data_IF_560795577387
#
_entry.id   IF_560795577387
#
_cell.length_a   1.000
_cell.length_b   1.000
_cell.length_c   1.000
_cell.angle_alpha   90.00
_cell.angle_beta   90.00
_cell.angle_gamma   90.00
#
_symmetry.space_group_name_H-M   'P 1'
#
loop_
_entity.id
_entity.type
_entity.pdbx_description
1 polymer ?
#
# COMPACT_ATOMS: atom_id res chain seq x y z
N UNK A 1 -0.63 -9.76 30.23
CA UNK A 1 0.34 -11.26 30.37
C UNK A 1 1.15 -11.44 31.15
N UNK A 2 1.71 -10.87 32.10
CA UNK A 2 2.47 -10.43 32.94
C UNK A 2 3.19 -12.05 34.47
N UNK A 3 2.14 -12.65 33.80
CA UNK A 3 2.02 -14.06 34.65
C UNK A 3 1.88 -15.16 34.06
N UNK A 4 2.41 -15.79 32.76
CA UNK A 4 2.36 -16.58 31.85
C UNK A 4 3.56 -17.06 32.21
N UNK A 5 4.27 -17.87 31.83
CA UNK A 5 5.34 -18.89 31.75
C UNK A 5 5.65 -19.42 30.81
N UNK A 6 4.77 -20.10 29.79
CA UNK A 6 4.33 -20.69 28.29
C UNK A 6 3.11 -20.54 28.32
N UNK A 7 2.96 -20.80 26.79
CA UNK A 7 2.03 -20.91 26.18
C UNK A 7 2.08 -22.65 25.29
N UNK A 8 0.99 -23.63 25.41
CA UNK A 8 0.66 -24.52 24.81
C UNK A 8 -0.32 -24.34 24.04
N UNK A 9 -0.83 -24.78 22.80
CA UNK A 9 -2.14 -25.45 22.47
C UNK A 9 -2.47 -26.42 21.32
N UNK A 10 -3.61 -26.82 21.68
CA UNK A 10 -3.36 -28.31 20.39
C UNK A 10 -3.81 -27.72 18.80
N UNK A 11 -4.40 -26.45 19.22
CA UNK A 11 -4.48 -25.90 17.61
C UNK A 11 -3.80 -24.06 17.12
N UNK A 12 -3.39 -24.02 16.26
CA UNK A 12 -2.76 -22.83 15.81
C UNK A 12 -1.70 -23.29 14.85
N UNK A 13 -0.98 -22.24 14.29
CA UNK A 13 -0.08 -21.84 13.58
C UNK A 13 1.23 -21.17 14.15
N UNK A 14 2.27 -21.51 14.17
CA UNK A 14 3.46 -20.55 14.25
C UNK A 14 3.54 -19.34 13.40
N UNK A 15 3.00 -19.05 12.73
CA UNK A 15 2.57 -17.42 12.05
C UNK A 15 1.02 -16.94 12.68
N UNK A 16 0.52 -17.96 13.38
CA UNK A 16 -1.36 -17.17 13.68
C UNK A 16 -1.39 -15.76 14.36
N UNK A 17 -2.11 -15.29 14.85
CA UNK A 17 -2.70 -14.24 15.72
C UNK A 17 -1.66 -14.59 17.19
N UNK A 18 -2.02 -16.08 17.86
CA UNK A 18 -1.17 -16.25 19.02
C UNK A 18 0.09 -16.44 19.23
N UNK A 19 0.52 -16.57 18.00
CA UNK A 19 1.71 -16.79 18.33
C UNK A 19 2.95 -15.31 18.11
N UNK A 20 2.36 -14.37 17.19
CA UNK A 20 3.00 -13.18 16.89
C UNK A 20 2.96 -12.57 18.51
N UNK A 21 1.36 -12.76 18.95
CA UNK A 21 1.34 -12.05 20.01
C UNK A 21 2.61 -12.59 21.34
N UNK A 22 2.57 -13.76 21.23
CA UNK A 22 3.83 -14.50 22.14
C UNK A 22 4.88 -14.32 22.33
N UNK A 23 5.18 -13.96 20.76
CA UNK A 23 6.54 -13.50 20.34
C UNK A 23 6.82 -11.83 20.39
N UNK A 24 5.33 -11.44 20.98
CA UNK A 24 6.13 -10.14 21.12
C UNK A 24 5.97 -9.55 22.88
N UNK A 25 5.20 -10.54 23.71
CA UNK A 25 5.08 -11.08 24.78
C UNK A 25 6.39 -11.81 25.20
N UNK A 26 7.37 -12.08 24.15
CA UNK A 26 8.67 -13.07 25.02
C UNK A 26 8.28 -14.46 25.93
N UNK A 27 7.12 -14.91 25.34
CA UNK A 27 6.89 -16.01 25.83
C UNK A 27 7.31 -17.15 25.04
N UNK A 28 7.50 -17.89 25.86
CA UNK A 28 7.89 -19.59 25.30
C UNK A 28 6.51 -20.25 24.60
N UNK A 29 6.24 -20.77 23.15
CA UNK A 29 5.08 -21.12 22.67
C UNK A 29 5.35 -22.70 21.77
N UNK A 30 4.56 -23.56 22.29
CA UNK A 30 4.77 -24.49 21.38
C UNK A 30 2.83 -24.47 20.66
N UNK A 31 2.63 -24.94 19.66
CA UNK A 31 1.58 -24.86 19.22
C UNK A 31 1.50 -25.84 18.00
N UNK A 32 -0.25 -26.44 17.92
CA UNK A 32 -0.79 -27.43 16.89
C UNK A 32 -0.01 -28.74 17.48
N UNK A 33 0.14 -29.03 19.12
CA UNK A 33 -0.03 -30.46 19.97
C UNK A 33 -1.14 -31.46 19.49
N UNK A 34 -2.21 -30.91 19.12
CA UNK A 34 -3.58 -31.75 18.87
C UNK A 34 -3.85 -32.26 20.30
N UNK A 35 -3.08 -32.85 21.05
CA UNK A 35 -3.58 -33.66 22.10
C UNK A 35 -3.52 -33.23 23.38
N UNK A 36 -2.67 -31.96 23.06
CA UNK A 36 -2.06 -31.07 24.86
C UNK A 36 -3.01 -30.98 26.16
N UNK A 37 -4.66 -30.54 25.49
CA UNK A 37 -5.54 -30.27 26.96
C UNK A 37 -6.24 -31.74 26.65
N UNK A 38 -5.71 -33.05 26.64
CA UNK A 38 -6.21 -34.30 27.03
C UNK A 38 -5.10 -35.05 27.34
N UNK A 39 -3.61 -34.70 27.61
CA UNK A 39 -2.47 -34.99 28.29
C UNK A 39 -2.07 -34.48 29.70
N UNK A 40 -2.18 -32.79 29.77
CA UNK A 40 -1.71 -32.12 30.02
C UNK A 40 -2.94 -31.87 31.62
N UNK A 41 -2.52 -32.05 32.59
CA UNK A 41 -3.83 -31.78 33.87
C UNK A 41 -3.24 -30.08 34.87
N UNK A 42 -4.62 -29.54 35.04
CA UNK A 42 -4.55 -28.21 36.00
C UNK A 42 -3.57 -28.46 37.01
N UNK A 43 -2.17 -28.25 37.05
CA UNK A 43 -1.55 -28.07 38.34
C UNK A 43 -0.41 -29.04 38.38
N UNK A 44 -0.75 -29.55 36.85
CA UNK A 44 0.94 -30.04 36.83
C UNK A 44 2.37 -29.62 36.67
N UNK A 45 3.50 -30.09 37.35
CA UNK A 45 4.42 -29.76 36.82
C UNK A 45 4.96 -29.98 35.83
N UNK A 46 5.79 -28.93 34.50
CA UNK A 46 6.16 -29.50 33.30
C UNK A 46 6.89 -28.30 32.73
N UNK A 47 8.15 -28.80 32.01
CA UNK A 47 9.25 -28.08 31.34
C UNK A 47 9.03 -28.08 30.07
N UNK A 48 8.78 -26.96 29.38
CA UNK A 48 8.38 -26.93 27.84
C UNK A 48 9.74 -26.36 27.45
N UNK A 49 10.50 -26.89 26.61
CA UNK A 49 11.58 -26.68 25.52
C UNK A 49 10.77 -26.52 24.27
N UNK A 50 10.58 -24.84 23.92
CA UNK A 50 9.97 -24.15 22.77
C UNK A 50 10.93 -24.12 21.42
N UNK A 51 12.20 -24.86 21.77
CA UNK A 51 13.12 -24.72 20.99
C UNK A 51 13.54 -25.83 20.29
N UNK A 52 13.13 -26.77 20.67
CA UNK A 52 13.36 -28.23 20.14
C UNK A 52 11.95 -28.80 20.03
N UNK A 53 10.79 -27.85 20.94
CA UNK A 53 9.66 -28.70 20.66
C UNK A 53 9.43 -29.57 21.74
N UNK A 54 9.32 -29.71 22.46
CA UNK A 54 9.77 -30.97 23.28
C UNK A 54 9.03 -30.52 24.99
N UNK A 55 8.18 -31.18 25.21
CA UNK A 55 7.41 -30.80 26.81
C UNK A 55 8.40 -32.12 27.77
N UNK A 56 8.62 -32.11 29.21
CA UNK A 56 9.14 -33.04 29.89
C UNK A 56 7.97 -33.00 31.31
N UNK A 57 7.96 -34.11 31.54
CA UNK A 57 7.32 -34.37 32.72
C UNK A 57 8.28 -33.50 34.39
N UNK A 58 7.60 -32.78 35.06
CA UNK A 58 8.53 -32.12 35.98
C UNK A 58 9.26 -30.95 36.08
N UNK A 59 10.13 -30.69 36.52
CA UNK A 59 11.43 -29.56 36.58
C UNK A 59 12.71 -30.01 36.20
N UNK A 60 12.93 -30.04 34.76
CA UNK A 60 14.17 -30.24 34.50
C UNK A 60 15.34 -28.75 34.67
N UNK A 61 16.12 -29.42 35.21
CA UNK A 61 16.73 -28.32 36.55
C UNK A 61 17.74 -27.55 35.00
N UNK A 62 18.15 -28.52 34.23
CA UNK A 62 19.27 -28.15 33.39
C UNK A 62 18.87 -27.65 32.59
N UNK A 63 17.59 -27.42 32.11
CA UNK A 63 17.13 -26.67 30.59
C UNK A 63 17.05 -25.00 31.21
N UNK A 64 16.54 -24.93 32.34
CA UNK A 64 16.56 -23.45 33.41
C UNK A 64 17.90 -22.91 33.46
N UNK A 65 18.89 -24.00 33.79
CA UNK A 65 20.13 -23.17 33.16
C UNK A 65 21.05 -23.11 32.49
N UNK A 66 20.53 -23.87 31.39
CA UNK A 66 21.03 -23.71 30.09
C UNK A 66 20.49 -22.69 29.11
N UNK A 67 19.13 -22.69 29.59
CA UNK A 67 18.42 -20.97 29.22
C UNK A 67 19.68 -19.64 29.68
N UNK A 68 19.90 -19.74 30.81
CA UNK A 68 20.73 -18.80 31.80
C UNK A 68 21.83 -18.68 31.12
N UNK A 69 22.87 -19.40 30.59
CA UNK A 69 23.68 -19.15 30.31
C UNK A 69 24.10 -19.33 28.61
N UNK A 70 23.40 -18.92 27.65
CA UNK A 70 23.00 -18.51 26.34
C UNK A 70 23.34 -17.05 26.43
N UNK A 71 24.48 -16.37 26.01
CA UNK A 71 23.82 -14.87 25.63
C UNK A 71 23.20 -14.68 24.96
N UNK A 72 22.03 -13.51 25.28
CA UNK A 72 21.09 -13.33 24.32
C UNK A 72 21.31 -12.49 23.23
N UNK A 73 21.19 -13.40 21.98
CA UNK A 73 21.24 -12.36 20.74
C UNK A 73 21.81 -10.82 21.26
N UNK A 74 20.47 -10.34 21.58
CA UNK A 74 19.80 -8.54 22.32
C UNK A 74 21.79 -8.60 23.01
N UNK A 75 22.50 -8.80 23.80
CA UNK A 75 23.40 -8.39 24.15
C UNK A 75 24.41 -8.43 23.03
N UNK A 76 24.99 -9.17 22.08
CA UNK A 76 25.82 -8.81 21.11
C UNK A 76 26.10 -7.55 20.54
N UNK A 77 27.44 -7.37 20.21
CA UNK A 77 27.64 -6.21 19.69
C UNK A 77 27.07 -5.85 18.32
N UNK A 78 27.27 -6.92 17.35
CA UNK A 78 26.46 -7.12 16.36
C UNK A 78 25.02 -6.65 16.02
N UNK A 79 23.83 -7.16 17.06
CA UNK A 79 22.50 -6.48 17.48
C UNK A 79 22.33 -5.42 17.78
N UNK A 80 22.93 -4.86 19.13
CA UNK A 80 23.25 -2.96 19.40
C UNK A 80 23.46 -2.38 18.57
N UNK A 81 24.43 -2.96 17.35
CA UNK A 81 25.02 -1.76 16.65
C UNK A 81 23.93 -1.69 15.57
N UNK A 82 23.39 -3.03 14.83
CA UNK A 82 22.34 -3.18 13.79
C UNK A 82 20.62 -2.31 14.55
N UNK A 83 20.67 -2.40 16.05
CA UNK A 83 19.33 -2.11 16.15
C UNK A 83 19.33 -0.46 16.85
N UNK A 84 20.82 0.20 16.40
CA UNK A 84 21.11 2.02 16.79
C UNK A 84 21.25 2.35 15.68
N UNK A 85 21.30 1.56 14.30
CA UNK A 85 21.57 2.40 13.50
C UNK A 85 19.66 1.97 12.69
N UNK A 86 19.04 1.27 13.21
CA UNK A 86 17.82 0.96 12.49
C UNK A 86 16.63 2.03 13.08
N UNK A 87 17.07 2.40 14.34
CA UNK A 87 16.43 4.14 14.66
C UNK A 87 16.88 4.99 14.68
N UNK A 88 17.70 5.20 13.60
CA UNK A 88 18.31 6.02 12.17
C UNK A 88 17.83 5.94 10.92
N UNK A 89 17.21 4.81 10.52
CA UNK A 89 16.80 4.55 9.28
C UNK A 89 15.08 4.16 9.08
N UNK A 90 14.60 3.68 10.07
CA UNK A 90 13.30 2.77 9.88
C UNK A 90 12.41 3.82 10.34
N UNK A 91 12.08 4.81 11.73
CA UNK A 91 11.49 4.90 12.24
C UNK A 91 10.96 6.92 10.99
N UNK A 92 9.34 6.94 10.76
CA UNK A 92 9.22 7.76 9.67
C UNK A 92 8.44 9.00 11.02
N UNK A 93 9.33 10.14 11.20
CA UNK A 93 8.57 11.19 11.86
C UNK A 93 7.64 12.81 10.98
N UNK A 94 8.24 12.60 10.17
CA UNK A 94 8.11 13.45 8.90
C UNK A 94 6.30 12.83 8.17
N UNK A 95 5.47 13.17 8.91
CA UNK A 95 3.92 12.39 8.32
C UNK A 95 4.00 13.77 7.26
N UNK A 96 3.49 14.45 8.34
CA UNK A 96 2.43 15.99 7.45
C UNK A 96 3.17 16.88 6.91
N UNK A 97 2.74 16.76 5.28
CA UNK A 97 3.30 17.98 4.48
C UNK A 97 3.17 19.15 4.77
N UNK A 98 2.08 19.90 5.49
CA UNK A 98 1.19 21.03 6.17
C UNK A 98 2.17 21.51 7.45
N UNK A 99 2.90 20.43 8.03
CA UNK A 99 2.95 20.89 9.20
C UNK A 99 4.48 22.12 9.16
N UNK A 100 4.32 23.14 9.68
CA UNK A 100 5.61 24.26 9.78
C UNK A 100 6.96 23.29 10.14
N UNK A 101 6.90 21.85 10.98
CA UNK A 101 8.19 21.44 11.43
C UNK A 101 8.57 20.43 10.34
N UNK A 102 7.82 20.50 8.86
CA UNK A 102 8.20 19.68 7.70
C UNK A 102 9.47 20.52 6.71
N UNK A 103 10.25 20.29 7.68
CA UNK A 103 11.73 21.00 6.90
C UNK A 103 13.16 19.49 7.20
N UNK A 104 13.75 20.39 6.10
CA UNK A 104 15.25 19.63 6.31
C UNK A 104 15.35 19.29 7.71
N UNK A 105 15.68 20.75 8.88
CA UNK A 105 16.42 20.46 9.74
C UNK A 105 15.40 19.61 10.52
N UNK A 106 14.20 19.52 10.61
CA UNK A 106 13.45 18.26 11.37
C UNK A 106 13.41 16.77 10.90
N UNK A 107 14.30 16.47 9.77
CA UNK A 107 14.79 15.36 9.78
C UNK A 107 15.59 14.28 10.48
N UNK A 108 14.70 13.20 11.36
CA UNK A 108 16.01 13.00 12.10
C UNK A 108 16.40 11.40 11.88
N UNK A 109 15.70 10.59 10.87
CA UNK A 109 15.63 9.62 10.09
C UNK A 109 16.16 9.95 8.61
N UNK A 110 16.85 8.60 8.09
CA UNK A 110 16.88 8.52 6.48
C UNK A 110 15.67 8.44 6.11
N UNK A 111 15.03 7.24 6.45
CA UNK A 111 13.15 7.54 6.14
C UNK A 111 12.79 8.55 6.10
N UNK A 112 13.21 9.84 7.03
CA UNK A 112 12.32 10.94 7.05
C UNK A 112 13.31 12.22 5.61
N UNK A 113 14.47 11.74 5.36
CA UNK A 113 15.08 12.68 4.18
C UNK A 113 14.17 12.04 3.03
N UNK A 114 13.99 10.86 2.93
CA UNK A 114 13.51 10.56 1.68
C UNK A 114 12.44 10.82 1.48
N UNK A 115 11.28 10.83 2.83
CA UNK A 115 9.61 11.27 2.39
C UNK A 115 10.32 13.14 2.21
N UNK A 116 10.77 13.41 2.95
CA UNK A 116 11.10 15.05 2.77
C UNK A 116 11.09 15.26 1.06
N UNK A 117 12.25 14.69 0.71
CA UNK A 117 12.72 14.85 -0.76
C UNK A 117 11.89 14.65 -1.77
N UNK A 118 11.58 13.38 -1.24
CA UNK A 118 10.15 13.14 -2.21
C UNK A 118 9.03 14.10 -2.21
N UNK A 119 8.31 14.66 -1.00
CA UNK A 119 7.50 16.00 -0.99
C UNK A 119 7.69 16.83 -1.93
N UNK A 120 9.05 17.37 -1.68
CA UNK A 120 9.72 19.06 -1.93
C UNK A 120 9.90 18.78 -3.80
N UNK A 121 10.36 17.87 -4.24
CA UNK A 121 10.15 17.06 -5.52
C UNK A 121 8.57 17.47 -6.44
N UNK A 122 7.59 16.82 -5.40
CA UNK A 122 6.56 17.09 -5.99
C UNK A 122 5.94 18.30 -6.24
N UNK A 123 6.02 19.12 -4.71
CA UNK A 123 6.00 20.29 -4.77
C UNK A 123 6.68 20.95 -5.86
N UNK A 124 7.99 20.76 -6.22
CA UNK A 124 8.66 21.53 -7.34
C UNK A 124 7.92 21.50 -8.87
N UNK A 125 7.49 20.01 -8.72
CA UNK A 125 6.91 19.94 -10.46
C UNK A 125 5.26 20.32 -10.20
N UNK A 126 4.68 20.47 -9.08
CA UNK A 126 3.71 21.51 -8.80
C UNK A 126 3.80 23.10 -8.98
N UNK A 127 4.69 23.99 -8.41
CA UNK A 127 5.21 25.18 -8.61
C UNK A 127 5.50 25.69 -9.60
N UNK A 128 6.22 24.94 -10.39
CA UNK A 128 7.05 25.07 -11.61
C UNK A 128 5.77 25.16 -12.86
N UNK A 129 4.96 24.72 -12.86
CA UNK A 129 3.37 24.96 -13.64
C UNK A 129 2.36 26.17 -12.97
N UNK A 130 2.61 26.33 -11.67
CA UNK A 130 2.12 27.04 -11.18
C UNK A 130 2.50 28.58 -11.68
N UNK A 131 3.37 28.91 -11.39
CA UNK A 131 4.54 30.43 -11.12
C UNK A 131 5.32 30.16 -12.48
N UNK A 132 5.92 29.34 -13.39
CA UNK A 132 6.49 29.71 -14.25
C UNK A 132 5.18 29.13 -15.86
N UNK A 133 4.06 29.53 -15.88
CA UNK A 133 3.11 29.34 -17.24
C UNK A 133 4.36 30.47 -18.29
N UNK A 134 5.43 30.41 -18.12
CA UNK A 134 6.33 31.26 -19.57
C UNK A 134 7.81 30.01 -19.89
N UNK A 135 7.92 28.83 -19.45
CA UNK A 135 8.20 27.69 -20.02
C UNK A 135 7.25 27.20 -21.21
N UNK A 136 7.64 27.18 -22.70
CA UNK A 136 6.44 27.08 -23.64
C UNK A 136 6.15 26.06 -23.72
N UNK A 137 6.78 24.62 -22.89
CA UNK A 137 6.36 23.64 -23.34
C UNK A 137 5.52 22.72 -21.91
N UNK A 138 5.63 22.97 -20.87
CA UNK A 138 4.60 22.34 -19.83
C UNK A 138 3.49 23.19 -19.70
N UNK A 139 2.41 22.00 -19.78
CA UNK A 139 0.98 22.39 -19.67
C UNK A 139 0.54 21.67 -18.29
N UNK A 140 -0.34 22.62 -17.49
CA UNK A 140 -0.88 21.89 -16.30
C UNK A 140 -1.95 22.51 -16.92
N UNK A 141 -3.41 21.15 -15.67
CA UNK A 141 -4.69 21.64 -15.56
C UNK A 141 -5.44 20.67 -14.46
N UNK A 142 -6.88 21.08 -14.05
CA UNK A 142 -7.54 20.00 -13.38
C UNK A 142 -8.02 18.97 -14.51
N UNK A 143 -7.87 17.67 -14.31
CA UNK A 143 -9.39 16.81 -14.62
C UNK A 143 -10.29 17.02 -14.32
N UNK A 144 -11.18 17.63 -15.54
CA UNK A 144 -12.62 17.85 -15.35
C UNK A 144 -13.27 16.17 -15.86
N UNK A 145 -14.43 15.32 -15.37
CA UNK A 145 -14.61 14.35 -15.40
C UNK A 145 -15.45 13.80 -14.75
N UNK A 146 -16.50 12.80 -14.63
CA UNK A 146 -17.39 12.16 -14.37
C UNK A 146 -17.49 11.70 -13.34
N UNK A 147 -16.15 11.15 -12.73
CA UNK A 147 -15.51 10.62 -11.29
C UNK A 147 -15.21 10.94 -10.39
N UNK A 148 -15.38 10.82 -8.92
CA UNK A 148 -15.30 11.52 -7.78
C UNK A 148 -13.72 11.79 -7.42
N UNK A 149 -12.53 11.91 -8.09
CA UNK A 149 -11.27 12.15 -8.25
C UNK A 149 -10.86 13.85 -8.88
N UNK A 150 -10.73 14.56 -7.72
CA UNK A 150 -9.90 15.99 -8.03
C UNK A 150 -8.10 15.73 -8.61
N UNK A 151 -7.84 15.54 -9.57
CA UNK A 151 -6.74 15.34 -10.00
C UNK A 151 -6.00 16.30 -10.62
N UNK A 152 -4.89 16.90 -10.68
CA UNK A 152 -3.77 17.38 -11.50
C UNK A 152 -3.22 17.05 -12.37
N UNK A 153 -2.95 17.23 -13.67
CA UNK A 153 -1.96 16.65 -14.74
C UNK A 153 -1.25 17.50 -14.99
N UNK A 154 -0.17 17.09 -14.96
CA UNK A 154 1.04 18.15 -15.60
C UNK A 154 1.77 17.45 -17.19
N UNK A 155 1.46 17.97 -18.43
CA UNK A 155 2.21 17.64 -19.47
C UNK A 155 3.72 18.26 -19.30
N UNK A 156 4.76 17.40 -19.61
CA UNK A 156 5.90 17.38 -19.19
C UNK A 156 6.46 17.08 -20.85
N UNK A 157 5.87 16.53 -21.99
CA UNK A 157 5.59 16.68 -23.27
C UNK A 157 4.99 15.73 -24.03
N UNK A 158 4.16 16.63 -24.74
CA UNK A 158 3.33 15.60 -25.61
C UNK A 158 1.66 14.68 -25.34
N UNK A 159 1.64 14.89 -23.96
CA UNK A 159 0.95 14.21 -23.34
C UNK A 159 -0.76 14.65 -23.34
N UNK A 160 -0.68 15.96 -23.42
CA UNK A 160 -1.95 16.98 -24.28
C UNK A 160 -2.26 17.18 -25.58
N UNK A 161 -2.61 17.59 -25.50
CA UNK A 161 -3.44 18.09 -27.00
C UNK A 161 -3.16 19.68 -27.19
N UNK A 162 -2.77 20.52 -28.18
CA UNK A 162 -2.42 21.72 -28.37
C UNK A 162 -3.21 22.38 -27.90
N UNK A 163 -3.01 23.66 -27.45
CA UNK A 163 -4.13 24.57 -26.87
C UNK A 163 -5.03 24.04 -25.66
N UNK A 164 -4.43 22.86 -24.56
CA UNK A 164 -5.36 22.65 -23.31
C UNK A 164 -4.36 23.44 -22.33
N UNK A 165 -5.19 23.82 -21.54
CA UNK A 165 -5.09 24.22 -20.38
C UNK A 165 -5.85 24.96 -19.03
N UNK A 166 -5.51 24.54 -18.07
CA UNK A 166 -6.59 25.19 -16.82
C UNK A 166 -7.26 23.85 -16.40
N UNK A 167 -8.34 23.97 -17.56
CA UNK A 167 -9.36 22.26 -16.84
C UNK A 167 -9.01 22.12 -18.58
N UNK A 168 -9.08 20.05 -18.04
CA UNK A 168 -8.29 19.17 -18.98
C UNK A 168 -9.55 18.15 -19.05
N UNK A 169 -9.93 17.91 -19.94
CA UNK A 169 -10.82 16.67 -20.36
C UNK A 169 -10.36 15.76 -20.82
N UNK A 170 -10.74 14.21 -20.30
CA UNK A 170 -10.19 13.37 -20.92
C UNK A 170 -9.68 12.70 -22.21
N UNK A 171 -10.24 13.34 -23.25
CA UNK A 171 -10.61 13.35 -25.04
C UNK A 171 -9.17 14.74 -24.84
N UNK A 172 -8.74 15.25 -24.36
CA UNK A 172 -8.10 16.33 -24.50
C UNK A 172 -6.46 15.09 -23.83
N UNK A 173 -6.08 14.44 -23.52
CA UNK A 173 -4.97 13.31 -23.23
C UNK A 173 -5.18 12.87 -24.28
N UNK A 174 -3.82 12.96 -24.92
CA UNK A 174 -2.72 12.14 -26.06
C UNK A 174 -2.18 11.06 -25.55
N UNK A 175 -1.70 11.32 -23.98
CA UNK A 175 -0.81 10.28 -23.88
C UNK A 175 -1.40 9.14 -24.06
N UNK A 176 -0.50 7.94 -24.53
CA UNK A 176 -1.39 6.71 -24.47
C UNK A 176 -0.98 5.84 -23.23
N UNK A 177 -0.44 6.17 -22.23
CA UNK A 177 -0.23 5.44 -21.07
C UNK A 177 -1.69 6.13 -20.07
N UNK A 178 -1.15 7.29 -20.26
CA UNK A 178 -2.70 8.10 -19.40
C UNK A 178 -3.78 8.01 -20.21
N UNK A 179 -4.13 7.77 -21.04
CA UNK A 179 -5.25 7.45 -21.63
C UNK A 179 -5.83 5.92 -21.13
N UNK A 180 -4.71 4.98 -21.34
CA UNK A 180 -5.45 3.67 -21.00
C UNK A 180 -5.58 3.70 -19.34
N UNK A 181 -4.81 4.14 -18.62
CA UNK A 181 -5.12 4.30 -16.75
C UNK A 181 -6.77 4.84 -16.83
N UNK A 182 -6.78 5.73 -17.78
CA UNK A 182 -8.34 6.72 -17.56
C UNK A 182 -9.77 6.14 -18.41
N UNK A 183 -9.13 5.18 -19.20
CA UNK A 183 -10.12 3.88 -19.60
C UNK A 183 -10.45 2.98 -18.53
N UNK A 184 -9.35 2.64 -18.02
CA UNK A 184 -9.32 1.47 -16.68
C UNK A 184 -10.40 2.04 -15.47
N UNK A 185 -10.42 3.20 -15.33
CA UNK A 185 -10.77 3.86 -13.91
C UNK A 185 -12.42 4.02 -14.75
N UNK A 186 -12.54 4.58 -15.96
CA UNK A 186 -13.76 4.59 -16.72
C UNK A 186 -15.10 3.72 -17.06
N UNK A 187 -14.24 2.25 -16.81
CA UNK A 187 -14.79 0.94 -17.02
C UNK A 187 -16.14 0.90 -16.43
N UNK A 188 -17.14 0.62 -16.68
CA UNK A 188 -18.87 0.06 -16.28
C UNK A 188 -18.43 -1.00 -14.88
N UNK A 189 -18.78 -0.74 -13.89
CA UNK A 189 -18.62 -1.38 -12.66
C UNK A 189 -17.36 -1.36 -11.56
N UNK A 190 -16.52 -0.73 -12.15
CA UNK A 190 -15.57 -0.17 -11.82
C UNK A 190 -15.71 1.20 -10.69
N UNK A 191 -16.40 1.41 -11.18
CA UNK A 191 -17.11 2.49 -9.43
C UNK A 191 -18.69 2.11 -9.27
N UNK A 192 -18.09 0.43 -8.89
CA UNK A 192 -19.64 0.26 -7.84
C UNK A 192 -20.55 1.11 -7.23
N UNK A 193 -21.42 1.90 -7.79
CA UNK A 193 -22.15 3.16 -6.94
C UNK A 193 -23.43 2.41 -6.13
N UNK A 194 -23.49 1.54 -6.02
CA UNK A 194 -24.65 0.44 -6.00
C UNK A 194 -24.08 1.29 -3.73
N UNK A 195 -25.14 2.06 -3.03
CA UNK A 195 -25.33 2.25 -1.92
C UNK A 195 -25.42 0.81 -1.28
N UNK A 196 -24.12 -0.06 -0.50
CA UNK A 196 -24.26 -0.82 0.65
C UNK A 196 -24.96 -0.26 1.90
N UNK A 197 -26.35 -0.37 1.89
CA UNK A 197 -27.42 0.48 3.07
C UNK A 197 -26.73 -0.07 4.31
N UNK A 198 -27.11 1.03 5.13
CA UNK A 198 -26.67 1.42 6.58
C UNK A 198 -25.53 1.44 7.27
N UNK A 199 -25.02 2.59 6.94
CA UNK A 199 -24.18 3.49 8.07
C UNK A 199 -23.56 4.97 7.28
N UNK A 200 -23.99 4.81 5.92
CA UNK A 200 -22.52 5.68 5.43
C UNK A 200 -23.05 7.44 5.22
N UNK A 201 -24.47 7.49 5.60
CA UNK A 201 -24.61 9.15 5.66
C UNK A 201 -23.96 9.48 6.70
N UNK A 202 -23.79 8.93 7.69
CA UNK A 202 -23.33 9.81 8.88
C UNK A 202 -21.67 9.67 8.30
N UNK A 203 -20.80 8.39 8.06
CA UNK A 203 -19.31 8.77 7.43
C UNK A 203 -19.68 9.76 6.10
N UNK A 204 -20.27 10.03 4.83
CA UNK A 204 -20.00 10.79 4.10
C UNK A 204 -20.75 12.37 4.54
N UNK A 205 -21.22 12.23 5.52
CA UNK A 205 -21.11 13.67 6.35
C UNK A 205 -20.10 14.04 6.96
N UNK A 206 -19.32 13.52 7.84
CA UNK A 206 -17.99 13.93 8.52
C UNK A 206 -17.28 14.20 6.80
N UNK A 207 -16.94 13.39 6.25
CA UNK A 207 -16.26 13.59 4.94
C UNK A 207 -16.73 15.03 4.15
N UNK A 208 -17.77 15.58 4.02
CA UNK A 208 -17.70 16.11 3.60
C UNK A 208 -18.33 17.61 4.61
N UNK A 209 -18.82 17.85 5.84
CA UNK A 209 -18.34 18.49 6.82
C UNK A 209 -16.82 18.96 7.00
N UNK A 210 -15.74 18.00 6.66
CA UNK A 210 -14.53 18.83 6.85
C UNK A 210 -14.14 19.39 5.98
N UNK A 211 -14.55 19.05 4.61
CA UNK A 211 -14.69 20.17 3.08
C UNK A 211 -15.28 21.35 3.24
N UNK A 212 -16.10 21.55 4.39
CA UNK A 212 -17.32 22.51 4.05
C UNK A 212 -17.33 23.76 4.94
N UNK A 213 -16.20 24.22 5.44
CA UNK A 213 -15.94 25.72 6.17
C UNK A 213 -14.72 26.60 5.10
N UNK A 214 -15.58 27.57 5.16
CA UNK A 214 -14.39 28.94 4.25
C UNK A 214 -13.32 29.06 4.79
N UNK A 215 -12.36 29.51 3.98
CA UNK A 215 -10.41 29.55 4.39
C UNK A 215 -9.46 29.34 4.58
N UNK A 216 -9.32 28.09 3.75
CA UNK A 216 -7.73 27.55 3.36
C UNK A 216 -7.60 27.73 1.90
N UNK A 217 -6.52 28.56 2.23
CA UNK A 217 -5.91 28.60 0.63
C UNK A 217 -5.45 27.18 -0.14
N UNK A 218 -5.98 27.51 -1.44
CA UNK A 218 -5.66 25.97 -1.54
C UNK A 218 -4.53 25.29 -2.06
N UNK A 219 -3.92 25.60 -0.97
CA UNK A 219 -2.04 25.35 -0.99
C UNK A 219 -1.17 24.02 -0.42
N UNK A 220 -2.21 23.60 0.55
CA UNK A 220 -1.88 22.68 1.40
C UNK A 220 -2.29 21.76 1.99
N UNK A 221 -2.89 20.60 1.23
CA UNK A 221 -3.30 19.34 1.22
C UNK A 221 -2.66 18.25 -0.18
N UNK A 222 -2.24 17.06 0.49
CA UNK A 222 -2.09 16.52 -0.80
C UNK A 222 -2.61 15.91 -1.66
N UNK A 223 -2.65 16.63 -3.10
CA UNK A 223 -3.56 16.56 -4.45
C UNK A 223 -3.41 15.16 -5.40
N UNK A 224 -3.99 14.99 -5.81
CA UNK A 224 -3.70 13.82 -6.74
C UNK A 224 -3.36 14.12 -7.61
N UNK A 225 -2.19 13.82 -8.43
CA UNK A 225 -1.40 14.31 -9.38
C UNK A 225 -1.10 13.17 -10.75
N UNK A 226 -1.12 13.92 -12.05
CA UNK A 226 -0.66 12.82 -12.82
C UNK A 226 0.39 13.70 -13.72
N UNK A 227 2.05 13.11 -13.64
CA UNK A 227 3.22 13.81 -14.78
C UNK A 227 2.66 12.85 -16.00
N UNK A 228 2.61 13.11 -17.21
CA UNK A 228 2.52 12.47 -18.55
C UNK A 228 3.56 13.31 -19.21
N UNK A 229 3.76 12.55 -20.59
CA UNK A 229 4.26 12.75 -21.54
C UNK A 229 3.67 11.53 -22.61
N UNK A 230 3.92 11.66 -24.10
CA UNK A 230 3.42 10.94 -25.04
C UNK A 230 3.36 9.47 -24.86
N UNK A 231 4.35 8.84 -24.09
CA UNK A 231 5.05 7.62 -23.66
C UNK A 231 5.07 7.26 -22.23
N UNK A 232 4.89 8.18 -21.34
CA UNK A 232 5.19 8.10 -19.79
C UNK A 232 3.72 8.40 -19.29
N UNK A 233 3.46 8.19 -17.77
CA UNK A 233 2.68 8.38 -16.64
C UNK A 233 3.34 8.24 -15.23
N UNK A 234 3.13 9.15 -14.44
CA UNK A 234 3.29 9.09 -13.14
C UNK A 234 2.56 9.29 -12.69
N UNK A 235 1.97 8.46 -11.82
CA UNK A 235 0.66 8.80 -11.06
C UNK A 235 0.68 8.53 -9.72
N UNK A 236 0.24 9.78 -8.76
CA UNK A 236 0.43 9.80 -7.21
C UNK A 236 -1.16 10.21 -6.92
N UNK A 237 -2.06 9.35 -6.43
CA UNK A 237 -3.35 9.47 -5.67
C UNK A 237 -3.23 9.12 -4.31
N UNK A 238 -3.75 9.89 -3.49
CA UNK A 238 -4.28 10.36 -2.11
C UNK A 238 -5.77 9.49 -2.13
N UNK A 239 -6.17 8.81 -1.93
CA UNK A 239 -7.31 8.19 -1.91
C UNK A 239 -7.86 8.23 -0.07
N UNK A 240 -8.29 9.26 0.53
CA UNK A 240 -8.11 9.51 1.81
C UNK A 240 -7.07 8.59 2.85
N UNK A 241 -6.96 7.55 2.83
CA UNK A 241 -6.42 6.54 3.79
C UNK A 241 -5.39 5.61 3.02
N UNK A 242 -5.40 5.51 1.38
CA UNK A 242 -4.71 4.84 0.27
C UNK A 242 -3.75 6.02 -0.29
N UNK A 243 -2.57 5.12 -0.15
CA UNK A 243 -1.62 5.62 -1.24
C UNK A 243 -1.56 5.13 -2.51
N UNK A 244 -1.51 5.09 -3.45
CA UNK A 244 -1.10 4.51 -5.37
C UNK A 244 -0.12 5.43 -6.07
N UNK A 245 0.53 4.43 -5.97
CA UNK A 245 1.93 5.33 -6.98
C UNK A 245 1.50 4.34 -8.41
N UNK A 246 1.41 4.95 -9.52
CA UNK A 246 2.16 4.55 -10.93
C UNK A 246 2.67 5.01 -11.64
N UNK A 247 4.02 4.34 -12.34
CA UNK A 247 4.88 4.85 -12.54
C UNK A 247 5.46 4.04 -14.44
N UNK A 248 5.21 4.26 -15.75
CA UNK A 248 5.25 3.48 -16.90
C UNK A 248 6.08 4.11 -17.82
N UNK A 249 6.70 3.47 -18.62
CA UNK A 249 6.89 3.95 -20.01
C UNK A 249 6.47 2.98 -20.98
N UNK A 250 5.69 3.23 -21.67
CA UNK A 250 5.22 2.71 -23.15
C UNK A 250 5.73 2.82 -24.90
N UNK A 251 6.97 2.56 -25.00
CA UNK A 251 7.17 2.93 -25.88
C UNK A 251 7.43 1.25 -27.27
N UNK A 252 7.96 1.49 -28.12
CA UNK A 252 8.02 0.50 -29.33
C UNK A 252 9.22 -0.20 -28.81
N UNK A 253 10.32 0.14 -28.30
CA UNK A 253 11.56 -0.67 -27.74
C UNK A 253 11.14 -1.51 -26.38
N UNK A 254 10.72 -2.71 -26.81
CA UNK A 254 10.67 -3.45 -25.47
C UNK A 254 11.78 -3.19 -24.53
N UNK A 255 12.66 -3.08 -24.45
CA UNK A 255 13.84 -2.57 -23.64
C UNK A 255 14.25 -1.49 -22.52
N UNK A 256 13.28 -0.71 -22.85
CA UNK A 256 13.24 0.52 -22.39
C UNK A 256 11.34 0.38 -21.57
N UNK A 257 10.34 -0.67 -21.88
CA UNK A 257 8.93 -1.04 -21.35
C UNK A 257 9.64 -1.11 -19.96
N UNK A 258 8.57 -0.40 -18.77
CA UNK A 258 8.27 -0.98 -17.99
C UNK A 258 6.74 -0.08 -17.63
N UNK A 259 6.19 -1.45 -16.66
CA UNK A 259 5.06 -0.72 -15.37
C UNK A 259 5.42 -1.13 -13.89
N UNK A 260 5.39 0.01 -13.30
CA UNK A 260 5.45 -0.06 -11.84
C UNK A 260 4.06 0.45 -11.16
N UNK A 261 3.97 -0.38 -10.08
CA UNK A 261 2.50 0.16 -9.17
C UNK A 261 2.90 0.08 -7.55
N UNK A 262 2.56 0.43 -6.72
CA UNK A 262 2.78 0.81 -5.55
C UNK A 262 1.46 1.43 -5.04
N UNK A 263 1.20 0.35 -3.90
CA UNK A 263 0.14 0.39 -3.18
C UNK A 263 0.19 0.60 -1.50
N UNK A 264 -0.16 1.33 -0.86
CA UNK A 264 -0.22 1.60 0.64
C UNK A 264 -1.00 1.86 1.32
N UNK A 265 -1.73 1.78 2.75
CA UNK A 265 -2.16 2.46 3.62
C UNK A 265 -3.18 1.62 3.95
N UNK A 266 -4.30 2.59 4.82
CA UNK A 266 -5.80 1.77 5.13
C UNK A 266 -6.07 2.26 7.14
N UNK A 267 -7.54 2.54 6.86
CA UNK A 267 -7.85 2.57 8.08
C UNK A 267 -8.86 1.44 9.07
N UNK A 268 -8.98 0.93 8.24
CA UNK A 268 -9.36 -0.54 8.73
C UNK A 268 -8.52 -1.59 9.49
N UNK A 269 -9.75 -2.47 10.21
CA UNK A 269 -9.35 -4.17 10.86
C UNK A 269 -7.95 -4.53 10.00
N UNK A 270 -6.40 -4.84 10.92
CA UNK A 270 -5.58 -5.42 10.84
C UNK A 270 -6.17 -6.35 9.83
N UNK A 271 -7.21 -7.00 10.07
CA UNK A 271 -7.50 -8.33 8.90
C UNK A 271 -7.91 -7.94 7.73
N UNK A 272 -8.61 -7.18 7.84
CA UNK A 272 -9.47 -6.53 6.07
C UNK A 272 -8.05 -6.10 5.39
N UNK A 273 -7.17 -5.30 6.02
CA UNK A 273 -6.34 -4.49 5.37
C UNK A 273 -5.47 -5.97 4.84
N UNK A 274 -4.75 -6.81 5.53
CA UNK A 274 -4.35 -7.67 4.98
C UNK A 274 -5.08 -8.48 3.82
N UNK A 275 -6.25 -8.84 3.62
CA UNK A 275 -7.52 -9.24 2.75
C UNK A 275 -7.12 -8.69 1.57
N UNK A 276 -7.00 -7.12 1.80
CA UNK A 276 -7.10 -6.44 0.50
C UNK A 276 -5.20 -6.27 0.14
N UNK A 277 -4.68 -5.93 0.87
CA UNK A 277 -2.96 -6.14 0.24
C UNK A 277 -2.88 -7.66 -0.64
N UNK A 278 -3.89 -9.12 0.35
CA UNK A 278 -3.16 -9.99 -0.77
C UNK A 278 -4.09 -10.04 -2.05
N UNK A 279 -5.08 -9.51 -1.90
CA UNK A 279 -5.92 -9.71 -3.17
C UNK A 279 -5.18 -8.52 -4.66
N UNK A 280 -4.45 -7.52 -3.82
CA UNK A 280 -4.15 -6.68 -4.79
C UNK A 280 -2.70 -8.10 -5.04
N UNK A 281 -2.03 -8.21 -4.30
CA UNK A 281 -1.20 -8.49 -4.80
C UNK A 281 -1.69 -10.26 -5.63
N UNK A 282 -2.14 -10.58 -5.45
CA UNK A 282 -2.88 -12.07 -6.58
C UNK A 282 -3.22 -11.75 -7.79
N UNK A 283 -3.98 -10.34 -7.61
CA UNK A 283 -4.04 -9.57 -9.11
C UNK A 283 -3.04 -9.17 -10.03
N UNK A 284 -2.22 -8.44 -9.19
CA UNK A 284 -0.30 -8.73 -9.87
C UNK A 284 -0.13 -9.78 -10.47
N UNK A 285 -0.06 -10.67 -9.49
CA UNK A 285 0.54 -12.00 -9.54
C UNK A 285 -0.34 -13.00 -11.26
N UNK A 286 -1.28 -12.23 -11.37
CA UNK A 286 -2.04 -13.16 -12.20
C UNK A 286 -2.22 -12.99 -13.64
N UNK A 287 -1.37 -11.16 -13.62
CA UNK A 287 -1.54 -10.38 -14.56
C UNK A 287 0.33 -10.11 -15.10
N UNK A 288 1.31 -11.04 -14.26
CA UNK A 288 2.81 -11.48 -14.63
C UNK A 288 3.81 -10.26 -14.22
N UNK A 289 3.18 -9.71 -12.97
CA UNK A 289 3.84 -8.76 -12.47
C UNK A 289 4.65 -9.23 -11.04
N UNK A 290 5.99 -9.08 -11.17
CA UNK A 290 6.83 -9.44 -10.01
C UNK A 290 6.30 -8.58 -8.48
N UNK A 291 5.55 -9.76 -7.86
CA UNK A 291 5.06 -8.71 -6.31
C UNK A 291 6.08 -8.64 -5.76
N UNK A 292 5.95 -7.60 -4.37
CA UNK A 292 6.41 -7.56 -3.25
C UNK A 292 5.24 -7.52 -2.70
N UNK A 293 4.87 -8.06 -1.23
CA UNK A 293 4.44 -7.44 -0.05
C UNK A 293 4.54 -7.54 1.64
N UNK A 294 4.68 -6.48 1.73
CA UNK A 294 5.28 -6.13 3.01
C UNK A 294 4.30 -5.20 4.11
N UNK A 295 3.51 -5.76 4.58
CA UNK A 295 2.17 -5.66 5.72
C UNK A 295 1.04 -5.26 4.85
N UNK A 296 0.93 -4.45 4.49
CA UNK A 296 -0.01 -3.46 3.89
C UNK A 296 0.57 -2.51 2.43
N UNK A 297 1.90 -2.28 2.39
CA UNK A 297 2.25 -2.16 1.24
C UNK A 297 2.52 -3.51 0.08
N UNK A 298 2.23 -2.87 -0.93
CA UNK A 298 2.50 -3.92 -1.92
C UNK A 298 2.61 -3.24 -3.41
N UNK A 299 4.23 -3.74 -3.77
CA UNK A 299 4.72 -3.14 -5.17
C UNK A 299 4.69 -4.36 -6.04
N UNK A 300 4.36 -4.40 -6.79
CA UNK A 300 3.82 -4.71 -8.26
C UNK A 300 4.98 -4.39 -9.59
N UNK A 301 6.10 -4.89 -9.93
CA UNK A 301 6.87 -4.04 -11.08
C UNK A 301 7.14 -5.51 -12.65
N UNK A 302 6.78 -4.94 -13.88
CA UNK A 302 7.04 -5.45 -14.71
C UNK A 302 8.07 -4.79 -15.89
N UNK A 303 8.74 -5.67 -16.65
CA UNK A 303 9.61 -4.85 -17.73
C UNK A 303 9.76 -5.72 -18.64
N UNK A 304 10.34 -5.14 -20.15
CA UNK A 304 10.87 -5.82 -20.87
C UNK A 304 9.62 -6.20 -21.52
N UNK A 305 8.21 -5.92 -21.81
CA UNK A 305 7.16 -6.30 -22.43
C UNK A 305 6.76 -5.60 -23.83
N UNK A 306 6.16 -5.66 -24.51
CA UNK A 306 5.81 -5.04 -25.78
C UNK A 306 5.05 -3.69 -25.42
N UNK A 307 4.64 -2.71 -25.80
CA UNK A 307 3.95 -1.43 -25.61
C UNK A 307 2.30 -1.88 -25.50
N UNK A 308 1.38 -2.60 -26.42
CA UNK A 308 0.51 -2.85 -26.12
C UNK A 308 0.60 -3.44 -24.90
N UNK A 309 1.32 -4.71 -24.23
CA UNK A 309 1.36 -5.62 -22.81
C UNK A 309 1.21 -4.38 -22.30
N UNK A 310 2.53 -3.18 -22.14
CA UNK A 310 1.97 -2.39 -21.04
C UNK A 310 0.50 -1.45 -21.19
N UNK A 311 0.12 -1.06 -21.82
CA UNK A 311 -1.18 -0.62 -21.92
C UNK A 311 -2.18 -1.06 -21.55
N UNK A 312 -2.32 -2.19 -21.46
CA UNK A 312 -2.94 -3.05 -21.14
C UNK A 312 -2.70 -3.24 -19.54
N UNK A 313 -1.60 -3.46 -18.66
CA UNK A 313 -1.37 -3.47 -17.35
C UNK A 313 -1.80 -1.68 -17.09
N UNK A 314 -1.76 -0.84 -17.84
CA UNK A 314 -2.01 0.59 -17.38
C UNK A 314 -3.64 0.39 -17.45
N UNK A 315 -4.12 -0.06 -18.16
CA UNK A 315 -5.51 -0.31 -18.01
C UNK A 315 -6.01 -1.20 -16.80
N UNK A 316 -5.93 -2.19 -16.65
CA UNK A 316 -5.74 -2.89 -15.36
C UNK A 316 -5.52 -2.18 -13.68
N UNK A 317 -4.46 -1.21 -14.05
CA UNK A 317 -4.30 -0.40 -13.17
C UNK A 317 -5.61 0.65 -12.51
N UNK A 318 -5.94 1.87 -13.91
CA UNK A 318 -6.98 2.01 -13.88
C UNK A 318 -8.60 1.66 -13.30
N UNK A 319 -8.61 0.14 -13.80
CA UNK A 319 -9.59 -0.30 -13.09
C UNK A 319 -9.48 -0.60 -11.44
N UNK A 320 -8.04 -0.91 -11.07
CA UNK A 320 -7.52 -1.40 -9.42
C UNK A 320 -8.07 0.02 -8.95
N UNK A 321 -7.93 1.20 -8.72
CA UNK A 321 -7.44 2.33 -8.49
C UNK A 321 -9.55 2.34 -8.26
N UNK A 322 -10.22 2.79 -9.05
CA UNK A 322 -11.70 2.85 -8.71
C UNK A 322 -11.91 1.39 -7.98
N UNK A 323 -11.71 0.25 -8.26
CA UNK A 323 -12.12 -0.98 -7.71
C UNK A 323 -12.13 -0.69 -5.80
N UNK A 324 -10.53 -0.40 -5.95
CA UNK A 324 -9.94 -0.10 -4.43
C UNK A 324 -10.41 0.35 -3.33
N UNK A 325 -11.21 1.37 -3.29
CA UNK A 325 -11.95 2.47 -3.15
C UNK A 325 -12.99 2.12 -2.23
N UNK A 326 -13.65 0.55 -2.27
CA UNK A 326 -14.71 0.31 -2.18
C UNK A 326 -14.61 -1.27 -1.05
N UNK A 327 -13.57 -1.74 -1.11
CA UNK A 327 -12.47 -3.22 -0.84
C UNK A 327 -12.80 -3.46 0.11
N UNK A 328 -12.41 -2.47 1.19
CA UNK A 328 -12.06 -2.58 2.16
C UNK A 328 -13.58 -2.96 3.18
N UNK A 329 -14.49 -2.29 3.01
CA UNK A 329 -16.00 -2.58 3.15
C UNK A 329 -16.59 -3.83 2.42
N UNK A 330 -16.15 -4.13 1.51
CA UNK A 330 -16.54 -5.76 1.08
C UNK A 330 -15.86 -7.04 1.18
N UNK A 331 -14.61 -6.95 1.70
CA UNK A 331 -13.74 -7.79 2.03
C UNK A 331 -13.84 -8.49 3.26
N UNK A 332 -15.08 -9.01 3.98
CA UNK A 332 -15.28 -9.96 4.94
C UNK A 332 -14.99 -11.13 4.77
N UNK A 333 -14.63 -11.99 4.42
CA UNK A 333 -14.04 -13.08 3.73
C UNK A 333 -13.31 -13.39 2.80
N UNK A 334 -11.97 -14.32 3.38
CA UNK A 334 -11.04 -14.85 1.90
C UNK A 334 -11.69 -15.28 1.02
N UNK A 335 -12.53 -16.22 1.06
CA UNK A 335 -13.40 -16.20 -0.23
C UNK A 335 -13.50 -15.13 -1.54
N UNK A 336 -13.77 -14.11 -0.62
CA UNK A 336 -13.96 -12.56 -1.47
C UNK A 336 -12.58 -12.52 -2.19
N UNK A 337 -11.51 -12.95 -1.91
CA UNK A 337 -10.28 -12.62 -2.41
C UNK A 337 -10.33 -13.09 -3.97
N UNK A 338 -10.60 -14.91 -4.27
CA UNK A 338 -10.93 -15.17 -5.18
C UNK A 338 -11.94 -14.59 -6.23
N UNK A 339 -13.20 -14.00 -5.33
CA UNK A 339 -14.09 -13.61 -6.29
C UNK A 339 -13.94 -12.51 -7.34
N UNK A 340 -13.40 -11.81 -6.23
CA UNK A 340 -12.90 -10.45 -6.41
C UNK A 340 -11.65 -10.02 -7.82
N UNK A 341 -11.09 -11.45 -7.95
CA UNK A 341 -9.45 -11.41 -8.71
C UNK A 341 -10.44 -12.12 -10.00
N UNK A 342 -11.41 -12.45 -9.98
CA UNK A 342 -12.40 -13.59 -11.06
C UNK A 342 -13.06 -12.48 -11.27
N UNK A 343 -13.59 -11.49 -10.78
CA UNK A 343 -14.41 -10.28 -11.21
C UNK A 343 -13.50 -9.42 -12.19
N UNK A 344 -12.23 -9.33 -11.60
CA UNK A 344 -11.51 -8.47 -12.07
C UNK A 344 -11.08 -8.90 -13.13
N UNK A 345 -10.94 -10.35 -13.55
CA UNK A 345 -10.54 -10.98 -14.71
C UNK A 345 -11.41 -10.65 -15.89
N UNK A 346 -12.72 -11.04 -15.40
CA UNK A 346 -13.90 -10.74 -16.34
C UNK A 346 -13.63 -9.34 -17.10
N UNK A 347 -13.52 -8.26 -15.79
CA UNK A 347 -13.63 -7.04 -16.74
C UNK A 347 -12.25 -6.94 -17.68
N UNK A 348 -11.68 -7.37 -17.52
CA UNK A 348 -10.12 -7.26 -18.47
C UNK A 348 -10.45 -8.26 -19.72
N UNK A 349 -11.38 -8.92 -19.97
CA UNK A 349 -11.80 -9.48 -21.19
C UNK A 349 -12.61 -8.44 -22.18
N UNK A 350 -13.03 -7.38 -21.21
CA UNK A 350 -13.50 -6.40 -22.04
C UNK A 350 -12.94 -5.10 -22.75
N UNK A 351 -11.56 -5.53 -22.37
CA UNK A 351 -10.48 -4.80 -23.26
C UNK A 351 -10.20 -4.77 -24.43
N UNK A 352 -10.74 -3.93 -24.76
CA UNK A 352 -10.67 -4.11 -26.39
C UNK A 352 -9.34 -2.87 -27.12
N UNK A 353 -8.35 -3.28 -27.46
CA UNK A 353 -7.06 -2.36 -27.62
C UNK A 353 -6.86 -0.93 -27.88
N UNK A 354 -6.36 -0.04 -26.90
CA UNK A 354 -5.98 1.22 -27.50
C UNK A 354 -5.60 1.94 -29.11
#
# INVERSE_FOLDING_TARGET
MKRISGIITDIGSATGHLATIAREFRIPTIMNMETATDIFQTGQEITMDAQENIIYQGLVKELHYYSLAEEEIEETFEYRLLRRVLRKIEPLNLIDPADPDFSPESCQTFHDITRFVHEKAVQELIDFNYYHPHSSDAVAGRLQWSFPLDMVVIDIGGGLAPGTGGTIVPSQVTSLPMTAVLKGMSHPGAWDTEPVSVDFGSFMSSLTRTLSSEATEPQQVGQNLAVISSDYVNISLRLGYHFTVIDAYAVDDIKDNYAYFRFSGGVTDPSRRNRRARFIAEVLKRNDFHTEVHDDLIVGSIKKIDRQGILKRLYLFGILIGFTRQLDVKMVSEEHINLFAEKLDQLMEDYHGL
#
